data_IF_055160111177
#
_entry.id   IF_055160111177
#
_cell.length_a   1.000
_cell.length_b   1.000
_cell.length_c   1.000
_cell.angle_alpha   90.00
_cell.angle_beta   90.00
_cell.angle_gamma   90.00
#
_symmetry.space_group_name_H-M   'P 1'
#
loop_
_entity.id
_entity.type
_entity.pdbx_description
1 polymer ?
#
# COMPACT_ATOMS: atom_id res chain seq x y z
N UNK A 1 -9.64 21.92 15.77
CA UNK A 1 -9.01 20.49 16.24
C UNK A 1 -8.27 20.26 14.65
N UNK A 2 -6.76 20.54 15.06
CA UNK A 2 -5.81 20.48 13.20
C UNK A 2 -5.97 19.01 13.34
N UNK A 3 -6.99 18.28 12.25
CA UNK A 3 -6.24 16.91 11.75
C UNK A 3 -5.01 16.75 11.16
N UNK A 4 -4.17 16.00 11.91
CA UNK A 4 -3.12 15.62 11.68
C UNK A 4 -3.11 15.02 9.73
N UNK A 5 -2.48 15.00 8.76
CA UNK A 5 -2.55 14.40 7.70
C UNK A 5 -2.57 13.08 8.10
N UNK A 6 -3.21 11.77 8.15
CA UNK A 6 -2.73 10.51 7.92
C UNK A 6 -1.71 10.21 7.13
N UNK A 7 -0.46 9.32 7.75
CA UNK A 7 0.97 8.75 6.97
C UNK A 7 0.62 8.05 5.88
N UNK A 8 0.92 7.87 5.04
CA UNK A 8 0.98 6.89 3.70
C UNK A 8 2.00 6.46 3.43
N UNK A 9 1.72 5.02 3.18
CA UNK A 9 2.02 4.16 2.45
C UNK A 9 1.74 3.61 1.38
N UNK A 10 2.67 3.07 0.50
CA UNK A 10 1.74 2.70 -0.82
C UNK A 10 3.28 1.02 -1.07
N UNK A 11 2.03 0.19 -1.48
CA UNK A 11 2.78 -1.32 -1.39
C UNK A 11 2.27 -2.07 -2.78
N UNK A 12 3.09 -2.15 -3.61
CA UNK A 12 3.42 -3.34 -4.72
C UNK A 12 4.23 -4.14 -4.73
N UNK A 13 3.61 -4.87 -5.73
CA UNK A 13 4.58 -6.38 -5.90
C UNK A 13 5.73 -5.57 -6.54
N UNK A 14 6.92 -6.52 -6.11
CA UNK A 14 8.00 -6.25 -6.70
C UNK A 14 8.34 -7.38 -7.90
N UNK A 15 9.08 -6.48 -8.57
CA UNK A 15 9.06 -6.85 -10.20
C UNK A 15 8.85 -8.55 -10.71
N UNK A 16 9.61 -9.60 -9.71
CA UNK A 16 10.01 -11.28 -10.17
C UNK A 16 9.24 -11.65 -9.38
N UNK A 17 7.59 -10.66 -8.47
CA UNK A 17 7.45 -11.59 -6.83
C UNK A 17 6.48 -12.45 -7.53
N UNK A 18 5.48 -13.62 -7.13
CA UNK A 18 4.30 -14.24 -7.62
C UNK A 18 3.24 -13.46 -7.38
N UNK A 19 2.07 -13.59 -8.09
CA UNK A 19 0.64 -12.87 -7.52
C UNK A 19 0.18 -13.11 -6.13
N UNK A 20 -0.01 -12.42 -5.80
CA UNK A 20 -0.86 -12.86 -3.79
C UNK A 20 -1.77 -11.72 -3.75
N UNK A 21 -2.96 -12.87 -2.83
CA UNK A 21 -4.46 -12.19 -3.11
C UNK A 21 -4.14 -11.72 -1.43
N UNK A 22 -5.49 -11.04 -1.54
CA UNK A 22 -5.69 -10.19 0.10
C UNK A 22 -5.89 -10.94 1.00
N UNK A 23 -6.29 -12.30 0.90
CA UNK A 23 -6.15 -13.63 2.19
C UNK A 23 -4.87 -13.62 2.44
N UNK A 24 -4.04 -13.82 1.79
CA UNK A 24 -2.25 -13.73 2.12
C UNK A 24 -2.09 -12.65 2.71
N UNK A 25 -2.29 -11.31 2.80
CA UNK A 25 -2.10 -10.10 3.53
C UNK A 25 -2.53 -10.18 4.80
N UNK A 26 -3.73 -10.51 4.81
CA UNK A 26 -4.82 -10.71 6.20
C UNK A 26 -4.02 -11.71 6.95
N UNK A 27 -3.62 -13.23 6.46
CA UNK A 27 -2.52 -14.28 7.12
C UNK A 27 -0.94 -13.66 7.47
N UNK A 28 -0.34 -12.78 6.13
CA UNK A 28 0.68 -12.17 7.07
C UNK A 28 0.26 -11.21 8.28
N UNK A 29 -0.07 -10.55 8.13
CA UNK A 29 -0.51 -9.69 9.82
C UNK A 29 -0.97 -10.48 10.89
N UNK A 30 -1.88 -11.72 10.88
CA UNK A 30 -2.01 -12.62 11.74
C UNK A 30 -0.75 -13.23 12.15
N UNK A 31 0.32 -13.56 11.24
CA UNK A 31 1.46 -14.36 11.71
C UNK A 31 2.15 -12.80 12.78
N UNK A 32 2.12 -11.82 11.90
CA UNK A 32 2.99 -11.00 13.05
C UNK A 32 1.90 -10.51 14.70
N UNK A 33 0.89 -11.33 14.93
CA UNK A 33 0.17 -11.28 15.56
C UNK A 33 -1.20 -10.32 16.12
N UNK A 34 -1.17 -9.22 14.78
CA UNK A 34 -2.55 -8.36 14.36
C UNK A 34 -3.74 -9.33 14.15
N UNK A 35 -5.36 -8.77 14.09
CA UNK A 35 -6.64 -9.16 13.53
C UNK A 35 -6.45 -8.01 12.39
N UNK A 36 -5.87 -8.70 10.97
CA UNK A 36 -6.62 -8.19 9.78
C UNK A 36 -7.92 -8.54 9.04
N UNK A 37 -8.50 -7.70 8.88
CA UNK A 37 -9.90 -8.20 7.75
C UNK A 37 -9.59 -7.44 6.36
N UNK A 38 -10.42 -8.24 5.39
CA UNK A 38 -11.55 -7.52 4.78
C UNK A 38 -12.74 -6.73 4.69
N UNK A 39 -12.75 -5.22 4.07
CA UNK A 39 -14.25 -4.66 4.25
C UNK A 39 -13.96 -4.12 2.84
N UNK A 40 -15.20 -4.17 2.55
CA UNK A 40 -15.87 -4.36 1.31
C UNK A 40 -16.65 -2.89 1.73
N UNK A 41 -16.77 -1.22 1.13
CA UNK A 41 -17.22 -0.51 0.79
C UNK A 41 -18.13 -0.33 0.17
N UNK A 42 -19.65 -0.50 -0.33
CA UNK A 42 -20.52 -0.20 -1.92
C UNK A 42 -19.84 0.54 -2.81
N UNK A 43 -19.32 1.80 -2.14
CA UNK A 43 -19.02 3.00 -3.11
C UNK A 43 -17.44 3.62 -3.39
N UNK A 44 -16.92 2.92 -1.68
CA UNK A 44 -15.20 3.10 -1.91
C UNK A 44 -14.39 1.91 -1.61
N UNK A 45 -15.00 0.53 -2.53
CA UNK A 45 -13.81 -0.51 -2.84
C UNK A 45 -13.92 -1.43 -1.62
N UNK A 46 -12.35 -1.89 -1.51
CA UNK A 46 -12.35 -2.72 -1.08
C UNK A 46 -11.18 -2.44 -0.05
N UNK A 47 -11.54 -2.92 1.26
CA UNK A 47 -10.34 -2.28 2.20
C UNK A 47 -9.14 -3.26 3.03
N UNK A 48 -8.45 -3.24 3.67
CA UNK A 48 -7.65 -4.14 4.29
C UNK A 48 -7.83 -3.52 5.61
N UNK A 49 -8.36 -3.68 6.82
CA UNK A 49 -8.27 -2.91 8.25
C UNK A 49 -7.44 -3.92 9.21
N UNK A 50 -6.76 -3.19 9.94
CA UNK A 50 -6.12 -3.21 11.17
C UNK A 50 -6.26 -2.83 12.19
N UNK A 51 -7.27 -2.59 13.01
CA UNK A 51 -8.15 -1.74 14.12
C UNK A 51 -7.21 -1.76 15.34
N UNK A 52 -6.43 -2.32 15.69
CA UNK A 52 -5.69 -2.53 16.97
C UNK A 52 -4.46 -1.35 16.00
N UNK A 53 -4.10 -1.27 14.99
CA UNK A 53 -3.02 -0.55 14.37
C UNK A 53 -3.56 0.98 14.24
N UNK A 54 -5.04 0.97 13.87
CA UNK A 54 -5.19 2.56 13.44
C UNK A 54 -4.67 2.46 11.57
N UNK A 55 -4.87 1.11 11.15
CA UNK A 55 -4.59 0.84 9.78
C UNK A 55 -5.63 0.54 9.01
N UNK A 56 -5.67 1.60 7.63
CA UNK A 56 -6.64 1.22 6.50
C UNK A 56 -5.69 1.42 5.06
N UNK A 57 -5.90 0.08 4.46
CA UNK A 57 -5.44 -0.34 2.96
C UNK A 57 -6.61 -0.28 1.84
N UNK A 58 -6.53 1.04 1.13
CA UNK A 58 -7.20 0.64 -0.07
C UNK A 58 -6.63 -0.47 -0.93
N UNK A 59 -7.61 -1.27 -1.97
CA UNK A 59 -6.84 -2.73 -2.44
C UNK A 59 -6.89 -2.68 -3.56
N UNK A 60 -6.04 -2.35 -4.53
CA UNK A 60 -6.21 -2.62 -6.06
C UNK A 60 -6.20 -3.94 -6.83
N UNK A 61 -6.73 -4.09 -7.04
CA UNK A 61 -6.90 -5.39 -7.57
C UNK A 61 -7.04 -5.58 -8.93
N UNK A 62 -6.62 -7.01 -9.81
CA UNK A 62 -6.76 -7.62 -11.00
C UNK A 62 -7.30 -8.95 -10.46
N UNK A 63 -8.41 -9.21 -10.93
CA UNK A 63 -9.52 -10.41 -10.31
C UNK A 63 -8.96 -10.94 -8.70
N UNK A 64 -8.58 -11.94 -8.51
CA UNK A 64 -8.05 -12.42 -7.03
C UNK A 64 -6.46 -11.58 -6.89
N UNK A 65 -5.96 -11.35 -7.60
CA UNK A 65 -4.54 -10.51 -7.27
C UNK A 65 -4.75 -8.95 -6.59
N UNK A 66 -3.98 -8.96 -5.68
CA UNK A 66 -3.44 -7.80 -5.43
C UNK A 66 -2.63 -7.04 -6.38
N UNK A 67 -2.81 -5.79 -7.00
CA UNK A 67 -2.28 -4.74 -7.38
C UNK A 67 -1.11 -3.78 -6.74
N UNK A 68 -2.37 -3.14 -5.79
CA UNK A 68 -1.36 -2.32 -4.79
C UNK A 68 -2.62 -2.06 -3.50
N UNK A 69 -1.81 -1.85 -2.33
CA UNK A 69 -2.32 -1.11 -1.44
C UNK A 69 -1.91 -0.09 -1.09
N UNK A 70 -3.06 0.71 -0.91
CA UNK A 70 -2.58 2.15 -0.06
C UNK A 70 -3.37 2.20 1.09
N UNK A 71 -2.30 2.51 1.71
CA UNK A 71 -2.43 2.21 3.58
C UNK A 71 -2.11 3.06 3.99
N UNK A 72 -3.50 4.05 4.81
CA UNK A 72 -2.92 4.81 5.70
C UNK A 72 -3.28 4.58 6.94
N UNK A 73 -2.35 5.50 7.61
CA UNK A 73 -1.71 5.00 9.31
C UNK A 73 -1.68 6.47 9.83
N UNK A 74 -2.19 6.19 11.39
CA UNK A 74 -2.47 7.35 12.28
C UNK A 74 -1.37 8.19 12.41
N UNK A 75 -1.53 9.54 12.14
CA UNK A 75 -0.44 10.85 11.50
C UNK A 75 0.84 10.81 12.78
N UNK A 76 0.22 10.70 14.06
CA UNK A 76 0.75 11.47 15.12
C UNK A 76 2.27 9.70 15.46
N UNK A 77 2.10 8.88 15.35
CA UNK A 77 2.16 7.85 15.80
C UNK A 77 2.50 6.50 14.87
N UNK A 78 2.67 6.46 13.63
CA UNK A 78 2.34 5.53 12.87
C UNK A 78 3.93 4.84 12.67
N UNK A 79 4.46 5.11 13.33
CA UNK A 79 6.09 3.65 13.49
C UNK A 79 5.39 2.43 13.90
N UNK A 80 4.57 1.96 14.52
CA UNK A 80 4.35 0.53 15.01
C UNK A 80 3.65 0.26 13.58
N UNK A 81 2.48 0.71 13.13
CA UNK A 81 1.78 0.50 12.08
C UNK A 81 2.62 0.18 10.94
N UNK A 82 3.30 1.36 10.72
CA UNK A 82 4.47 1.34 9.84
C UNK A 82 5.31 0.26 9.17
N UNK A 83 6.16 0.02 10.46
CA UNK A 83 6.35 -1.03 10.68
C UNK A 83 6.08 -2.88 10.52
N UNK A 84 4.55 -2.91 10.89
CA UNK A 84 4.00 -3.89 10.60
C UNK A 84 3.26 -4.19 9.02
N UNK A 85 3.18 -3.26 8.57
CA UNK A 85 3.46 -2.85 6.71
C UNK A 85 4.02 -3.55 6.65
N UNK A 86 5.40 -2.90 6.83
CA UNK A 86 6.57 -3.30 6.13
C UNK A 86 7.35 -4.72 6.49
N UNK A 87 6.62 -5.31 7.13
CA UNK A 87 7.15 -6.47 7.74
C UNK A 87 6.29 -7.95 7.08
N UNK A 88 5.08 -6.99 6.82
CA UNK A 88 3.81 -7.89 6.17
C UNK A 88 4.23 -8.25 4.63
N UNK A 89 4.37 -6.78 4.23
CA UNK A 89 4.99 -6.35 2.78
C UNK A 89 6.33 -7.36 2.40
N UNK A 90 7.54 -7.51 3.37
CA UNK A 90 7.83 -8.36 2.79
C UNK A 90 8.10 -9.53 3.01
N UNK A 91 7.10 -10.06 3.82
CA UNK A 91 7.27 -11.48 3.74
C UNK A 91 6.32 -12.00 2.74
N UNK A 92 5.44 -10.87 1.74
CA UNK A 92 4.74 -11.40 0.73
C UNK A 92 5.64 -11.17 -0.82
N UNK A 93 6.97 -10.21 -0.78
CA UNK A 93 7.60 -9.62 -1.90
C UNK A 93 7.07 -8.59 -2.26
N UNK A 94 6.36 -7.81 -1.07
CA UNK A 94 5.87 -6.49 -1.98
C UNK A 94 7.31 -5.66 -1.27
N UNK A 95 6.96 -4.20 -2.24
CA UNK A 95 7.66 -3.11 -2.08
C UNK A 95 7.02 -2.19 -1.03
N UNK A 96 7.64 -1.27 0.18
CA UNK A 96 6.79 -0.12 0.28
C UNK A 96 7.68 1.18 0.06
N UNK A 97 6.66 2.37 -0.35
CA UNK A 97 6.89 3.48 -0.52
C UNK A 97 6.13 4.08 0.00
N UNK A 98 6.89 5.76 0.64
CA UNK A 98 5.81 6.48 0.95
C UNK A 98 5.49 7.30 -0.04
N UNK A 99 4.43 8.32 -0.30
CA UNK A 99 3.61 9.42 -0.64
C UNK A 99 4.48 10.32 -1.13
N UNK A 100 5.92 10.90 -0.50
CA UNK A 100 7.17 11.52 -1.12
C UNK A 100 7.88 10.41 -1.64
N UNK A 101 8.32 9.41 -1.65
CA UNK A 101 8.97 8.93 -2.75
C UNK A 101 9.06 8.65 -4.09
N UNK A 102 7.24 9.23 -4.29
CA UNK A 102 6.63 8.71 -5.47
C UNK A 102 6.64 9.89 -6.45
N UNK A 103 6.85 11.28 -5.84
CA UNK A 103 6.75 12.66 -5.98
C UNK A 103 7.94 13.15 -6.70
N UNK A 104 9.35 12.11 -6.54
CA UNK A 104 10.78 11.97 -6.36
C UNK A 104 11.04 11.62 -8.34
N UNK A 105 9.67 11.16 -8.93
CA UNK A 105 9.79 10.57 -10.05
C UNK A 105 10.20 11.72 -11.10
N UNK A 106 11.18 12.08 -11.59
CA UNK A 106 11.05 12.86 -12.39
C UNK A 106 10.41 13.19 -13.57
N UNK A 107 9.69 14.14 -13.90
CA UNK A 107 8.42 14.40 -15.01
C UNK A 107 9.49 14.74 -16.09
N UNK A 108 10.77 14.69 -16.25
CA UNK A 108 11.77 15.40 -16.91
C UNK A 108 11.79 14.43 -18.32
N UNK A 109 10.96 13.06 -17.84
CA UNK A 109 11.51 11.49 -18.52
C UNK A 109 9.75 11.39 -19.31
N UNK A 110 8.59 12.51 -19.17
CA UNK A 110 7.31 12.02 -19.56
C UNK A 110 7.29 13.07 -21.23
N UNK A 111 8.57 13.90 -21.12
CA UNK A 111 8.47 14.58 -22.11
C UNK A 111 9.33 14.70 -23.40
N UNK A 112 10.04 13.50 -23.60
CA UNK A 112 10.68 12.83 -24.92
C UNK A 112 9.72 13.04 -26.40
N UNK A 113 8.88 13.98 -26.52
CA UNK A 113 8.33 13.70 -27.82
C UNK A 113 9.43 13.64 -28.54
N UNK A 114 9.72 12.45 -29.28
CA UNK A 114 10.50 11.49 -30.56
C UNK A 114 10.03 13.15 -31.76
N UNK A 115 10.89 13.20 -32.21
CA UNK A 115 11.13 13.47 -34.02
C UNK A 115 10.52 14.68 -34.46
N UNK A 116 11.38 15.63 -35.38
CA UNK A 116 12.34 15.04 -36.23
C UNK A 116 12.53 16.65 -37.13
N UNK A 117 13.85 16.23 -37.40
CA UNK A 117 14.93 17.42 -37.90
C UNK A 117 14.38 17.14 -39.70
N UNK A 118 14.20 18.74 -39.94
CA UNK A 118 14.05 18.97 -41.44
C UNK A 118 15.28 20.02 -41.47
#
# INVERSE_FOLDING_TARGET
MSTSKPYELIATPGWDQPPRTLAEWIDAFKHLGYQAKEVVETDSGRWLEVAELGIRGYVERAGPTVEAINFELPGIDHHDAAHAVRQAAVQLGFEVHTDDDLNDLDPELAGEELDEED
#
